data_IF_031553339470
#
_entry.id   IF_031553339470
#
_cell.length_a   1.000
_cell.length_b   1.000
_cell.length_c   1.000
_cell.angle_alpha   90.00
_cell.angle_beta   90.00
_cell.angle_gamma   90.00
#
_symmetry.space_group_name_H-M   'P 1'
#
loop_
_entity.id
_entity.type
_entity.pdbx_description
1 polymer ?
#
# COMPACT_ATOMS: atom_id res chain seq x y z
N UNK A 1 19.01 25.84 -30.39
CA UNK A 1 17.97 25.83 -29.56
C UNK A 1 18.21 25.66 -28.52
N UNK A 2 17.69 26.15 -27.41
CA UNK A 2 17.78 25.99 -25.84
C UNK A 2 16.96 24.96 -25.62
N UNK A 3 18.11 24.02 -24.35
CA UNK A 3 17.66 22.82 -23.88
C UNK A 3 16.29 22.89 -23.34
N UNK A 4 15.68 23.83 -23.03
CA UNK A 4 14.59 24.55 -22.53
C UNK A 4 13.60 23.82 -23.78
N UNK A 5 13.63 24.69 -24.82
CA UNK A 5 12.79 24.53 -25.99
C UNK A 5 12.78 22.91 -27.00
N UNK A 6 13.75 22.12 -26.77
CA UNK A 6 14.01 20.60 -26.39
C UNK A 6 12.71 19.98 -25.75
N UNK A 7 13.20 20.22 -24.36
CA UNK A 7 12.39 19.45 -23.51
C UNK A 7 11.11 19.74 -23.92
N UNK A 8 10.56 21.21 -23.72
CA UNK A 8 9.31 21.31 -23.81
C UNK A 8 8.82 20.84 -25.62
N UNK A 9 9.50 20.54 -26.68
CA UNK A 9 9.17 19.71 -27.61
C UNK A 9 9.09 18.64 -27.14
N UNK A 10 10.11 17.59 -26.53
CA UNK A 10 9.93 16.19 -26.02
C UNK A 10 8.70 16.47 -25.62
N UNK A 11 8.50 17.06 -24.41
CA UNK A 11 7.27 16.88 -23.79
C UNK A 11 5.77 17.02 -24.43
N UNK A 12 5.55 17.92 -25.28
CA UNK A 12 4.88 18.51 -26.38
C UNK A 12 4.39 17.01 -26.83
N UNK A 13 5.59 15.86 -27.43
CA UNK A 13 5.14 15.03 -28.21
C UNK A 13 5.21 13.35 -27.26
N UNK A 14 5.58 13.68 -26.16
CA UNK A 14 5.25 11.98 -24.75
C UNK A 14 4.74 12.82 -23.33
N UNK A 15 3.63 13.70 -23.94
CA UNK A 15 3.23 13.79 -22.69
C UNK A 15 1.76 13.22 -22.88
N UNK A 16 1.46 12.70 -21.38
CA UNK A 16 -0.33 11.90 -21.77
C UNK A 16 -1.00 12.95 -20.99
N UNK A 17 -1.89 13.21 -22.00
CA UNK A 17 -2.72 14.17 -22.00
C UNK A 17 -4.07 13.71 -20.44
N UNK A 18 -4.05 12.16 -20.80
CA UNK A 18 -5.52 11.66 -20.01
C UNK A 18 -4.94 11.88 -18.74
N UNK A 19 -5.84 12.15 -17.66
CA UNK A 19 -5.47 11.65 -16.17
C UNK A 19 -5.55 10.41 -15.70
N UNK A 20 -6.24 9.97 -16.45
CA UNK A 20 -6.17 8.21 -15.56
C UNK A 20 -5.24 7.75 -16.29
N UNK A 21 -4.82 7.83 -17.27
CA UNK A 21 -3.72 7.32 -17.80
C UNK A 21 -2.01 7.74 -17.20
N UNK A 22 -2.25 8.73 -16.78
CA UNK A 22 -0.82 9.63 -16.07
C UNK A 22 -1.15 8.65 -14.32
N UNK A 23 -2.46 8.81 -13.93
CA UNK A 23 -2.40 7.82 -13.07
C UNK A 23 -2.23 6.85 -12.87
N UNK A 24 -2.26 6.03 -13.47
CA UNK A 24 -2.43 4.35 -13.59
C UNK A 24 -0.42 4.21 -13.95
N UNK A 25 -0.04 5.05 -14.84
CA UNK A 25 1.25 5.08 -14.93
C UNK A 25 2.45 5.10 -13.29
N UNK A 26 1.38 6.23 -13.08
CA UNK A 26 1.84 6.83 -11.57
C UNK A 26 1.62 5.66 -10.15
N UNK A 27 0.48 4.99 -10.24
CA UNK A 27 0.20 3.74 -9.63
C UNK A 27 1.16 2.78 -10.00
N UNK A 28 1.52 2.27 -11.07
CA UNK A 28 2.19 1.25 -11.70
C UNK A 28 3.60 1.05 -10.87
N UNK A 29 4.59 2.70 -11.48
CA UNK A 29 5.75 3.07 -10.78
C UNK A 29 6.08 2.76 -9.45
N UNK A 30 4.87 3.46 -9.02
CA UNK A 30 5.10 3.11 -6.92
C UNK A 30 5.08 1.95 -6.70
N UNK A 31 4.32 1.26 -7.07
CA UNK A 31 3.72 -0.32 -6.91
C UNK A 31 5.19 -0.71 -7.35
N UNK A 32 5.65 -0.84 -7.98
CA UNK A 32 6.81 -1.58 -8.81
C UNK A 32 7.98 -1.40 -8.02
N UNK A 33 8.12 0.07 -7.31
CA UNK A 33 9.49 0.60 -6.74
C UNK A 33 9.47 -0.26 -5.11
N UNK A 34 7.54 -0.06 -4.66
CA UNK A 34 7.54 -0.75 -3.54
C UNK A 34 7.90 -2.27 -3.55
N UNK A 35 7.56 -3.40 -4.53
CA UNK A 35 7.37 -4.57 -4.34
C UNK A 35 8.81 -4.77 -4.98
N UNK A 36 9.63 -4.14 -5.84
CA UNK A 36 11.22 -4.54 -6.19
C UNK A 36 12.03 -4.31 -4.42
N UNK A 37 11.75 -3.20 -4.07
CA UNK A 37 12.52 -3.17 -2.39
C UNK A 37 12.04 -4.16 -1.43
N UNK A 38 10.92 -4.61 -1.32
CA UNK A 38 10.29 -5.39 -0.30
C UNK A 38 10.69 -7.29 -0.78
N UNK A 39 10.32 -7.45 -1.79
CA UNK A 39 11.31 -8.54 -2.54
C UNK A 39 12.89 -8.98 -2.55
N UNK A 40 13.26 -7.86 -2.89
CA UNK A 40 14.97 -7.63 -2.54
C UNK A 40 15.26 -8.10 -1.41
N UNK A 41 14.70 -7.39 -0.40
CA UNK A 41 15.30 -7.42 1.04
C UNK A 41 15.41 -9.04 1.26
N UNK A 42 14.23 -9.50 1.09
CA UNK A 42 13.46 -10.62 1.51
C UNK A 42 14.26 -12.16 0.56
N UNK A 43 14.44 -11.69 -0.66
CA UNK A 43 15.33 -11.86 -1.40
C UNK A 43 16.61 -12.76 -1.14
N UNK A 44 17.41 -11.50 0.12
CA UNK A 44 18.70 -11.04 -0.21
C UNK A 44 18.83 -12.11 1.18
N UNK A 45 17.73 -11.51 2.41
CA UNK A 45 17.74 -12.68 3.09
C UNK A 45 18.15 -14.24 3.26
N UNK A 46 16.61 -14.83 2.56
CA UNK A 46 16.94 -16.11 2.07
C UNK A 46 17.99 -16.58 1.63
N UNK A 47 18.41 -16.13 0.52
CA UNK A 47 19.33 -16.66 -0.57
C UNK A 47 20.94 -16.53 -0.22
N UNK A 48 20.63 -15.25 1.02
CA UNK A 48 22.29 -15.11 1.78
C UNK A 48 22.65 -16.00 2.78
N UNK A 49 21.42 -16.90 3.59
CA UNK A 49 21.44 -17.85 4.43
C UNK A 49 21.17 -16.98 6.26
N UNK A 50 20.83 -15.64 6.27
CA UNK A 50 20.28 -14.80 6.41
C UNK A 50 22.22 -14.18 6.89
N UNK A 51 22.35 -14.16 6.49
CA UNK A 51 24.21 -13.47 6.86
C UNK A 51 24.46 -11.97 5.84
N UNK A 52 23.18 -11.87 4.98
CA UNK A 52 23.01 -10.57 4.80
C UNK A 52 21.94 -9.30 4.85
N UNK A 53 20.88 -10.34 5.69
CA UNK A 53 19.43 -9.78 5.61
C UNK A 53 18.81 -10.82 7.03
N UNK A 54 18.10 -10.51 7.85
CA UNK A 54 17.12 -11.08 8.58
C UNK A 54 16.17 -10.40 8.54
N UNK A 55 14.84 -10.96 9.72
CA UNK A 55 13.61 -10.98 9.75
C UNK A 55 13.54 -8.94 9.89
N UNK A 56 14.50 -8.80 11.30
CA UNK A 56 14.05 -7.13 11.27
C UNK A 56 14.35 -5.84 9.98
N UNK A 57 15.51 -6.66 9.00
CA UNK A 57 15.86 -6.16 7.80
C UNK A 57 14.49 -5.97 6.82
N UNK A 58 14.32 -7.20 6.76
CA UNK A 58 13.22 -7.30 6.06
C UNK A 58 11.64 -5.92 6.12
N UNK A 59 11.05 -6.16 7.52
CA UNK A 59 10.57 -5.13 7.74
C UNK A 59 10.83 -3.23 8.13
N UNK A 60 12.04 -3.43 7.88
CA UNK A 60 12.88 -2.24 8.01
C UNK A 60 12.72 -1.64 6.31
N UNK A 61 12.82 -2.50 5.31
CA UNK A 61 12.70 -2.33 3.97
C UNK A 61 12.14 -2.30 3.58
N UNK A 62 11.25 -3.22 3.79
CA UNK A 62 9.38 -3.11 3.66
C UNK A 62 8.81 -1.57 3.52
N UNK A 63 8.89 -1.05 4.95
CA UNK A 63 8.72 0.28 5.38
C UNK A 63 9.09 1.00 4.84
N UNK A 64 10.42 1.08 4.15
CA UNK A 64 10.94 2.13 3.99
C UNK A 64 11.06 2.42 2.28
N UNK A 65 10.39 1.12 1.51
CA UNK A 65 9.82 0.99 0.14
C UNK A 65 8.68 1.86 0.09
N UNK A 66 7.81 1.62 1.32
CA UNK A 66 6.42 1.96 1.33
C UNK A 66 6.79 3.80 1.23
N UNK A 67 7.30 4.53 1.79
CA UNK A 67 8.11 5.77 2.07
C UNK A 67 8.78 6.40 0.62
N UNK A 68 9.01 5.38 0.03
CA UNK A 68 9.84 5.58 -1.29
C UNK A 68 8.60 5.72 -2.35
N UNK A 69 7.96 4.60 -2.15
CA UNK A 69 7.00 4.34 -2.82
C UNK A 69 5.93 5.81 -3.21
N UNK A 70 5.00 6.17 -1.80
CA UNK A 70 4.01 7.43 -1.83
C UNK A 70 4.91 8.21 -1.97
N UNK A 71 6.22 8.60 -2.09
CA UNK A 71 6.79 10.01 -3.07
C UNK A 71 6.75 10.05 -4.31
N UNK A 72 7.03 8.55 -4.67
CA UNK A 72 6.99 8.82 -6.23
C UNK A 72 5.70 8.91 -7.15
N UNK A 73 4.28 7.94 -6.35
CA UNK A 73 3.14 7.94 -6.72
C UNK A 73 2.50 9.51 -6.29
N UNK A 74 2.75 9.88 -5.20
CA UNK A 74 2.09 10.87 -4.01
C UNK A 74 1.50 12.18 -5.22
N UNK A 75 1.56 12.71 -6.15
CA UNK A 75 1.44 14.13 -6.63
C UNK A 75 0.78 13.11 -7.47
N UNK A 76 1.14 12.44 -8.36
CA UNK A 76 -0.17 12.47 -9.93
C UNK A 76 -0.95 11.40 -9.26
N UNK A 77 -0.92 9.99 -8.64
CA UNK A 77 -1.63 9.24 -8.86
C UNK A 77 -2.60 9.45 -7.08
N UNK A 78 -2.04 10.19 -6.38
CA UNK A 78 -2.20 9.94 -4.94
C UNK A 78 -1.50 9.16 -3.78
N UNK A 79 -0.80 8.32 -4.62
CA UNK A 79 0.09 6.99 -4.27
C UNK A 79 -1.12 5.87 -3.33
N UNK A 80 -2.25 5.66 -4.04
CA UNK A 80 -3.21 4.62 -3.50
C UNK A 80 -1.89 3.27 -3.32
N UNK A 81 -1.18 2.20 -3.67
CA UNK A 81 -0.47 1.66 -3.94
C UNK A 81 -1.36 0.15 -3.69
N UNK A 82 -2.25 0.11 -2.91
CA UNK A 82 -2.91 -0.91 -2.18
C UNK A 82 -4.72 -1.01 -2.67
N UNK A 83 -4.93 -1.76 -3.05
CA UNK A 83 -6.36 -1.98 -3.26
C UNK A 83 -7.47 -1.11 -2.17
N UNK A 84 -6.78 -2.03 -0.74
CA UNK A 84 -7.86 -1.88 0.11
C UNK A 84 -7.64 -0.11 0.71
N UNK A 85 -6.13 0.27 0.28
CA UNK A 85 -6.67 1.85 0.22
C UNK A 85 -7.47 2.72 -0.79
N UNK A 86 -7.50 2.53 -1.52
CA UNK A 86 -8.00 3.04 -2.75
C UNK A 86 -9.52 2.56 -2.27
N UNK A 87 -9.97 1.29 -1.84
CA UNK A 87 -11.75 1.30 -1.49
C UNK A 87 -11.53 2.13 -0.46
N UNK A 88 -10.93 2.31 0.95
CA UNK A 88 -11.07 3.39 2.06
C UNK A 88 -11.53 4.76 1.29
N UNK A 89 -10.59 4.98 -0.08
CA UNK A 89 -10.84 6.35 -0.93
C UNK A 89 -12.14 5.96 -1.45
N UNK A 90 -12.56 5.12 -1.83
CA UNK A 90 -14.21 4.81 -2.20
C UNK A 90 -14.95 5.51 -1.31
N UNK A 91 -14.76 4.90 -0.15
CA UNK A 91 -15.36 5.00 1.26
C UNK A 91 -15.82 6.47 1.31
N UNK A 92 -14.93 6.81 1.11
CA UNK A 92 -14.92 8.21 2.02
C UNK A 92 -15.22 9.36 0.67
N UNK A 93 -15.35 8.90 -0.12
CA UNK A 93 -15.82 9.63 -1.66
C UNK A 93 -14.77 11.01 -1.96
N UNK A 94 -13.93 10.12 -1.56
CA UNK A 94 -12.27 10.93 -2.45
C UNK A 94 -11.47 10.36 -3.78
N UNK A 95 -12.52 9.40 -3.79
CA UNK A 95 -12.26 8.04 -5.50
C UNK A 95 -13.53 7.75 -6.20
N UNK A 96 -13.63 8.04 -7.24
CA UNK A 96 -14.67 7.09 -8.06
C UNK A 96 -14.81 5.72 -7.61
N UNK A 97 -15.72 5.43 -7.33
CA UNK A 97 -15.79 4.18 -7.39
C UNK A 97 -15.61 2.98 -8.68
N UNK A 98 -16.04 3.57 -10.28
CA UNK A 98 -15.31 2.50 -10.94
C UNK A 98 -14.14 3.19 -11.35
N UNK A 99 -13.01 3.64 -10.88
CA UNK A 99 -11.40 3.69 -10.24
C UNK A 99 -11.10 3.02 -9.95
N UNK A 100 -11.68 2.10 -9.02
CA UNK A 100 -11.39 1.09 -8.31
C UNK A 100 -10.82 -0.22 -8.70
N UNK A 101 -11.67 -0.71 -9.40
CA UNK A 101 -10.90 -2.08 -10.49
C UNK A 101 -10.09 -1.63 -11.59
N UNK A 102 -9.52 -0.48 -11.88
CA UNK A 102 -9.22 -0.34 -12.64
C UNK A 102 -7.73 0.01 -12.05
N UNK A 103 -7.36 0.83 -10.97
CA UNK A 103 -6.13 0.46 -9.87
C UNK A 103 -6.00 -0.91 -9.62
N UNK A 104 -6.38 -1.18 -8.98
CA UNK A 104 -6.40 -2.71 -8.71
C UNK A 104 -5.55 -3.56 -9.67
N UNK A 105 -5.90 -3.24 -10.37
CA UNK A 105 -5.86 -4.50 -12.18
C UNK A 105 -4.11 -3.52 -12.17
N UNK A 106 -3.92 -2.38 -12.12
CA UNK A 106 -2.61 -1.61 -12.28
C UNK A 106 -1.49 -2.45 -11.69
N UNK A 107 -2.37 -2.44 -10.12
CA UNK A 107 -1.48 -2.60 -8.80
C UNK A 107 -0.72 -3.98 -9.16
N UNK A 108 -2.10 -4.81 -9.24
CA UNK A 108 -1.61 -6.08 -9.47
C UNK A 108 -0.59 -6.72 -10.42
N UNK A 109 -0.72 -5.65 -11.54
CA UNK A 109 -0.35 -6.21 -12.97
C UNK A 109 1.39 -5.98 -12.58
N UNK A 110 1.69 -4.32 -11.88
CA UNK A 110 2.92 -3.82 -11.31
C UNK A 110 3.53 -4.84 -10.40
N UNK A 111 2.71 -5.30 -9.50
CA UNK A 111 3.38 -6.62 -8.48
C UNK A 111 3.94 -7.96 -9.06
N UNK A 112 3.14 -8.51 -10.15
CA UNK A 112 3.65 -9.29 -11.20
C UNK A 112 5.32 -8.97 -11.53
N UNK A 113 4.79 -7.91 -12.22
CA UNK A 113 6.15 -7.51 -13.22
C UNK A 113 7.33 -7.16 -11.96
N UNK A 114 7.12 -6.38 -11.26
CA UNK A 114 8.32 -6.04 -10.01
C UNK A 114 9.14 -7.75 -9.21
N UNK A 115 7.95 -8.71 -9.21
CA UNK A 115 8.13 -9.96 -8.89
C UNK A 115 9.22 -10.44 -10.10
N UNK A 116 8.74 -10.47 -11.70
CA UNK A 116 9.83 -10.94 -12.34
C UNK A 116 10.93 -10.41 -12.52
N UNK A 117 11.00 -8.85 -12.11
CA UNK A 117 12.24 -8.09 -12.23
C UNK A 117 13.14 -8.54 -11.23
N UNK A 118 13.08 -8.79 -10.12
CA UNK A 118 13.53 -9.38 -8.77
C UNK A 118 13.82 -11.12 -8.90
N UNK A 119 13.05 -11.70 -9.20
CA UNK A 119 13.09 -13.10 -9.94
C UNK A 119 14.65 -13.09 -10.73
N UNK A 120 14.81 -11.96 -11.63
CA UNK A 120 16.00 -12.04 -12.95
C UNK A 120 17.30 -11.18 -11.95
N UNK A 121 16.62 -10.52 -10.68
CA UNK A 121 17.84 -9.75 -10.78
C UNK A 121 18.53 -10.69 -9.41
N UNK A 122 18.17 -11.70 -8.67
CA UNK A 122 18.66 -12.77 -8.26
C UNK A 122 18.71 -14.27 -8.10
N UNK A 123 18.41 -14.25 -9.41
CA UNK A 123 18.48 -15.40 -10.55
C UNK A 123 19.59 -16.55 -10.04
N UNK A 124 20.88 -15.71 -9.87
CA UNK A 124 22.01 -16.87 -9.72
C UNK A 124 21.98 -16.95 -8.17
N UNK A 125 21.13 -16.15 -7.00
CA UNK A 125 21.84 -16.43 -6.04
C UNK A 125 20.09 -17.04 -5.90
N UNK A 126 19.19 -17.38 -6.35
CA UNK A 126 18.22 -18.46 -6.08
C UNK A 126 18.92 -20.04 -6.81
N UNK A 127 19.40 -19.96 -7.65
CA UNK A 127 19.88 -21.18 -8.82
C UNK A 127 21.25 -21.47 -7.21
N UNK A 128 21.71 -20.89 -7.03
CA UNK A 128 22.75 -21.42 -5.90
C UNK A 128 21.90 -21.87 -4.34
N UNK A 129 21.26 -21.19 -4.31
CA UNK A 129 20.40 -21.94 -3.10
C UNK A 129 19.59 -23.03 -2.83
N UNK A 130 18.89 -23.34 -4.61
CA UNK A 130 18.28 -23.92 -4.20
C UNK A 130 18.72 -25.11 -4.97
N UNK A 131 19.55 -25.03 -5.56
CA UNK A 131 19.89 -25.73 -7.01
C UNK A 131 18.95 -26.40 -8.10
N UNK A 132 18.19 -25.45 -8.17
CA UNK A 132 16.60 -25.38 -8.83
C UNK A 132 15.80 -25.36 -8.68
N UNK A 133 16.04 -26.48 -7.10
CA UNK A 133 14.44 -26.64 -7.06
C UNK A 133 13.54 -25.64 -6.31
N UNK A 134 12.66 -25.15 -6.96
CA UNK A 134 11.72 -24.34 -6.58
C UNK A 134 10.84 -24.85 -5.70
N UNK A 135 10.79 -24.67 -4.18
CA UNK A 135 9.46 -24.80 -3.53
C UNK A 135 8.67 -24.08 -2.49
N UNK A 136 7.55 -24.12 -2.10
CA UNK A 136 6.56 -23.46 -1.61
C UNK A 136 6.62 -23.71 -0.03
N UNK A 137 7.16 -25.06 -0.29
CA UNK A 137 7.43 -25.31 1.84
C UNK A 137 8.61 -26.16 1.97
N UNK A 138 8.72 -25.83 3.33
CA UNK A 138 10.37 -27.08 3.31
C UNK A 138 11.43 -26.11 4.04
N UNK A 139 12.54 -26.34 4.27
CA UNK A 139 13.65 -25.50 4.65
C UNK A 139 14.10 -24.90 3.75
N UNK A 140 14.17 -24.92 2.29
CA UNK A 140 14.90 -24.14 1.31
C UNK A 140 13.77 -23.92 0.97
N UNK A 141 12.59 -23.52 1.07
CA UNK A 141 11.38 -22.89 0.68
C UNK A 141 11.80 -20.99 -0.14
N UNK A 142 11.31 -20.77 -1.13
CA UNK A 142 11.54 -19.38 -2.21
C UNK A 142 10.33 -18.49 -2.16
N UNK A 143 8.98 -19.46 -1.86
CA UNK A 143 8.08 -18.67 -2.60
C UNK A 143 7.44 -17.49 -2.00
N UNK A 144 7.84 -17.67 -0.57
CA UNK A 144 7.84 -16.74 0.97
C UNK A 144 8.05 -15.09 0.04
N UNK A 145 9.71 -15.48 -0.74
CA UNK A 145 10.27 -13.75 -1.31
C UNK A 145 9.46 -13.15 -1.78
N UNK A 146 8.20 -13.80 -2.56
CA UNK A 146 7.18 -13.08 -3.38
C UNK A 146 5.97 -12.58 -3.03
N UNK A 147 5.21 -13.79 -2.05
CA UNK A 147 4.07 -13.82 -1.52
C UNK A 147 4.05 -13.73 -0.36
N UNK A 148 2.87 -13.88 0.96
CA UNK A 148 3.28 -14.62 1.88
C UNK A 148 2.47 -15.53 2.24
N UNK A 149 3.21 -16.55 3.55
CA UNK A 149 2.47 -17.71 3.70
C UNK A 149 2.14 -17.63 5.62
N UNK A 150 1.35 -18.38 6.07
CA UNK A 150 1.26 -18.64 7.39
C UNK A 150 1.90 -18.93 7.98
N UNK A 151 2.18 -18.62 8.96
CA UNK A 151 3.39 -19.66 10.19
C UNK A 151 2.71 -21.11 10.30
N UNK A 152 3.84 -22.05 10.62
CA UNK A 152 3.07 -23.48 10.53
C UNK A 152 1.51 -23.61 11.42
N UNK A 153 1.93 -23.07 13.01
CA UNK A 153 0.55 -22.92 13.89
C UNK A 153 -0.52 -22.11 13.72
N UNK A 154 -0.70 -21.11 12.28
CA UNK A 154 -1.62 -20.23 12.65
C UNK A 154 -2.73 -21.02 11.72
N UNK A 155 -4.10 -20.61 12.35
CA UNK A 155 -5.62 -20.98 11.28
C UNK A 155 -5.70 -20.43 10.67
N UNK A 156 -6.77 -20.36 9.28
CA UNK A 156 -7.03 -19.67 8.74
C UNK A 156 -8.06 -18.31 9.75
N UNK A 157 -8.65 -18.75 10.08
CA UNK A 157 -9.99 -18.49 10.88
C UNK A 157 -8.83 -16.84 11.57
N UNK A 158 -7.49 -17.13 12.70
CA UNK A 158 -6.68 -16.32 12.86
C UNK A 158 -5.85 -15.09 12.29
N UNK A 159 -5.38 -15.47 10.74
CA UNK A 159 -4.57 -15.36 10.21
C UNK A 159 -5.89 -14.44 9.35
N UNK A 160 -7.11 -14.62 9.19
CA UNK A 160 -8.12 -13.80 8.66
C UNK A 160 -8.45 -12.59 9.73
N UNK A 161 -8.63 -12.91 10.78
CA UNK A 161 -8.25 -11.68 11.93
C UNK A 161 -7.18 -11.08 12.22
N UNK A 162 -6.01 -11.65 11.96
CA UNK A 162 -4.46 -10.88 11.75
C UNK A 162 -4.67 -10.03 10.89
N UNK A 163 -4.81 -10.26 9.54
CA UNK A 163 -4.58 -9.21 8.57
C UNK A 163 -6.33 -8.22 8.75
N UNK A 164 -7.30 -8.74 9.07
CA UNK A 164 -8.35 -7.65 9.34
C UNK A 164 -7.84 -6.37 10.34
N UNK A 165 -7.96 -7.04 11.43
CA UNK A 165 -6.89 -6.03 12.60
C UNK A 165 -5.63 -5.46 11.98
N UNK A 166 -4.69 -5.79 11.56
CA UNK A 166 -3.48 -4.80 10.98
C UNK A 166 -3.67 -4.16 9.95
N UNK A 167 -4.72 -4.13 8.83
CA UNK A 167 -4.88 -3.43 7.80
C UNK A 167 -6.28 -2.65 8.34
N UNK A 168 -6.58 -2.77 9.53
CA UNK A 168 -7.68 -1.37 10.41
C UNK A 168 -6.88 -0.53 10.62
N UNK A 169 -5.40 -0.89 11.92
CA UNK A 169 -4.60 -0.13 12.35
C UNK A 169 -3.72 0.35 11.31
N UNK A 170 -3.92 -0.06 10.34
CA UNK A 170 -3.03 0.91 9.07
C UNK A 170 -4.00 2.17 8.37
N UNK A 171 -5.18 1.52 8.53
CA UNK A 171 -6.42 2.65 7.58
C UNK A 171 -6.67 3.92 8.91
N UNK A 172 -6.80 2.98 9.96
CA UNK A 172 -6.46 4.37 11.36
C UNK A 172 -5.37 5.01 11.34
N UNK A 173 -4.76 4.89 11.20
CA UNK A 173 -3.43 5.21 11.47
C UNK A 173 -3.12 6.22 9.78
N UNK A 174 -3.30 6.15 8.53
CA UNK A 174 -3.39 6.98 7.87
C UNK A 174 -4.15 7.95 7.59
N UNK A 175 -5.30 7.49 8.02
CA UNK A 175 -6.56 8.34 7.78
C UNK A 175 -6.14 9.92 9.22
N UNK A 176 -5.34 9.29 10.56
CA UNK A 176 -5.47 10.40 11.30
C UNK A 176 -3.60 11.22 11.05
N UNK A 177 -3.29 11.04 9.71
CA UNK A 177 -1.96 11.25 9.34
C UNK A 177 -2.19 12.59 8.67
N UNK A 178 -3.45 12.40 7.42
CA UNK A 178 -3.75 12.68 6.23
C UNK A 178 -4.87 13.69 6.35
N UNK A 179 -5.46 13.70 7.95
CA UNK A 179 -6.35 14.53 8.46
C UNK A 179 -5.89 16.17 9.12
N UNK A 180 -6.06 16.90 8.18
CA UNK A 180 -5.79 18.09 8.64
C UNK A 180 -6.44 18.95 9.51
N UNK A 181 -7.70 18.53 10.08
CA UNK A 181 -8.03 18.78 11.57
C UNK A 181 -7.56 18.07 12.59
N UNK A 182 -7.24 16.90 12.71
CA UNK A 182 -5.91 16.39 13.66
C UNK A 182 -4.42 16.97 13.59
N UNK A 183 -3.28 16.45 14.22
CA UNK A 183 -2.46 17.02 14.86
C UNK A 183 -1.45 16.71 13.93
N UNK A 184 -1.31 17.60 12.99
CA UNK A 184 -0.66 17.06 11.66
C UNK A 184 0.69 16.86 11.74
N UNK A 185 1.35 16.50 10.99
CA UNK A 185 2.66 15.89 10.63
C UNK A 185 3.01 17.20 9.72
N UNK A 186 4.70 17.61 9.76
CA UNK A 186 5.15 18.99 9.32
C UNK A 186 4.57 18.46 7.78
N UNK A 187 4.02 19.30 6.47
CA UNK A 187 4.28 19.18 5.32
C UNK A 187 5.50 18.35 4.50
N UNK A 188 5.08 17.05 3.98
CA UNK A 188 6.05 16.71 3.06
C UNK A 188 6.54 15.15 4.15
N UNK A 189 6.33 15.32 5.32
CA UNK A 189 6.70 13.99 6.08
C UNK A 189 5.80 12.97 6.68
N UNK A 190 4.25 13.23 5.54
CA UNK A 190 3.34 12.19 5.66
C UNK A 190 3.75 11.25 5.08
N UNK A 191 4.30 11.03 4.00
CA UNK A 191 5.18 9.53 3.77
C UNK A 191 6.07 8.87 4.50
N UNK A 192 6.88 9.43 5.46
CA UNK A 192 7.79 8.96 6.50
C UNK A 192 6.92 8.83 7.54
N UNK A 193 5.85 9.49 7.82
CA UNK A 193 4.72 9.21 9.01
C UNK A 193 4.23 7.47 8.39
N UNK A 194 3.59 7.37 7.39
CA UNK A 194 3.12 6.18 6.97
C UNK A 194 4.10 4.70 6.93
N UNK A 195 5.39 5.26 6.57
CA UNK A 195 6.51 4.41 6.77
C UNK A 195 6.64 3.79 7.99
N UNK A 196 6.91 4.43 8.87
CA UNK A 196 6.75 4.13 10.44
C UNK A 196 5.51 3.91 10.89
N UNK A 197 4.53 3.89 10.50
CA UNK A 197 3.14 3.09 11.17
C UNK A 197 3.31 1.77 10.75
N UNK A 198 3.56 1.52 9.52
CA UNK A 198 3.58 0.16 8.90
C UNK A 198 4.53 -0.67 9.51
N UNK A 199 6.25 -0.25 9.70
CA UNK A 199 7.07 -0.46 10.42
C UNK A 199 6.68 -0.77 12.05
N UNK A 200 5.90 -0.05 12.91
CA UNK A 200 5.29 -0.27 13.51
C UNK A 200 4.50 -1.84 13.71
N UNK A 201 3.75 -1.83 12.60
CA UNK A 201 2.72 -2.91 12.43
C UNK A 201 3.59 -3.60 12.04
N UNK A 202 4.83 -4.08 11.19
CA UNK A 202 5.18 -5.39 10.90
C UNK A 202 5.95 -5.91 12.56
N UNK A 203 6.78 -5.07 12.84
CA UNK A 203 7.14 -5.66 14.45
C UNK A 203 6.78 -6.21 15.21
N UNK A 204 5.37 -5.37 15.12
CA UNK A 204 4.42 -6.19 16.36
C UNK A 204 3.32 -7.52 16.05
N UNK A 205 3.18 -7.13 14.78
CA UNK A 205 1.94 -8.48 14.34
C UNK A 205 2.48 -9.52 13.30
N UNK A 206 3.82 -9.34 12.71
CA UNK A 206 4.43 -9.82 11.26
C UNK A 206 4.46 -11.19 11.80
N UNK A 207 4.94 -11.90 12.50
CA UNK A 207 5.26 -13.01 13.31
C UNK A 207 4.43 -13.99 12.71
N UNK A 208 2.77 -13.88 12.98
CA UNK A 208 1.84 -14.86 12.00
C UNK A 208 2.00 -15.19 10.66
N UNK A 209 1.91 -14.34 9.62
CA UNK A 209 2.07 -14.25 8.35
C UNK A 209 1.98 -13.07 7.53
N UNK A 210 3.25 -12.56 7.95
CA UNK A 210 4.22 -11.12 7.69
C UNK A 210 3.60 -10.22 6.88
N UNK A 211 2.34 -9.83 7.91
CA UNK A 211 1.57 -8.69 7.55
C UNK A 211 1.55 -8.29 6.14
N UNK A 212 0.86 -8.95 5.17
CA UNK A 212 0.59 -8.24 3.55
C UNK A 212 -0.17 -6.79 3.27
N UNK A 213 -1.35 -7.03 4.47
CA UNK A 213 -1.96 -5.77 4.59
C UNK A 213 -2.40 -5.27 3.27
N UNK A 214 -2.05 -5.85 1.86
CA UNK A 214 -2.25 -4.91 0.55
C UNK A 214 -2.72 -6.61 -0.08
N UNK A 215 -3.76 -6.61 -0.62
CA UNK A 215 -4.04 -7.31 -1.88
C UNK A 215 -3.18 -7.64 -3.18
N UNK A 216 -3.17 -6.63 -3.88
CA UNK A 216 -1.65 -6.50 -4.94
C UNK A 216 -0.49 -7.03 -4.39
N UNK A 217 -0.24 -6.95 -3.27
CA UNK A 217 1.10 -6.92 -2.72
C UNK A 217 1.49 -8.18 -2.37
N UNK A 218 0.03 -9.22 -2.44
CA UNK A 218 0.55 -10.42 -2.16
C UNK A 218 -0.21 -11.38 -3.57
N UNK A 219 -1.19 -11.41 -4.31
CA UNK A 219 -2.10 -11.58 -5.30
C UNK A 219 -1.08 -11.33 -6.44
N UNK A 220 -0.59 -10.21 -6.83
CA UNK A 220 0.49 -10.24 -8.14
C UNK A 220 1.77 -11.06 -8.15
N UNK A 221 2.42 -11.16 -7.12
CA UNK A 221 3.80 -11.94 -7.26
C UNK A 221 3.29 -13.19 -6.92
N UNK A 222 2.01 -13.86 -5.96
CA UNK A 222 1.75 -15.23 -6.32
C UNK A 222 1.21 -15.66 -7.38
N UNK A 223 0.60 -15.02 -8.48
CA UNK A 223 0.55 -15.37 -9.53
C UNK A 223 1.98 -15.79 -10.59
N UNK A 224 2.57 -14.58 -10.39
CA UNK A 224 4.27 -14.88 -11.02
C UNK A 224 4.56 -16.23 -10.34
N UNK A 225 4.76 -16.24 -9.07
CA UNK A 225 5.53 -17.66 -8.54
C UNK A 225 4.53 -19.41 -8.98
N UNK A 226 3.32 -19.08 -9.40
CA UNK A 226 2.44 -19.91 -9.63
C UNK A 226 2.85 -20.06 -11.42
N UNK A 227 3.60 -19.51 -12.26
CA UNK A 227 3.66 -19.52 -13.56
C UNK A 227 5.33 -19.45 -13.58
N UNK A 228 5.89 -18.61 -12.70
CA UNK A 228 7.59 -18.78 -12.64
C UNK A 228 8.34 -20.49 -12.42
N UNK A 229 7.47 -21.52 -12.14
CA UNK A 229 8.13 -22.23 -11.47
C UNK A 229 7.86 -23.18 -10.31
N UNK A 230 7.30 -22.22 -9.72
CA UNK A 230 6.53 -22.90 -7.89
C UNK A 230 5.29 -23.91 -8.03
N UNK A 231 4.62 -23.68 -9.84
CA UNK A 231 3.71 -23.92 -9.56
C UNK A 231 2.30 -23.92 -9.02
N UNK A 232 1.25 -25.08 -8.51
CA UNK A 232 -0.26 -24.61 -7.72
C UNK A 232 -0.15 -24.98 -6.44
N UNK A 233 1.19 -25.30 -5.78
CA UNK A 233 1.58 -24.92 -4.40
C UNK A 233 1.22 -23.41 -3.86
N UNK A 234 1.57 -22.73 -4.66
CA UNK A 234 1.52 -21.79 -4.46
C UNK A 234 -0.26 -21.00 -3.59
N UNK A 235 -1.12 -21.70 -4.01
CA UNK A 235 -2.59 -21.61 -3.86
C UNK A 235 -3.05 -22.48 -3.06
N UNK A 236 -2.39 -23.68 -2.88
CA UNK A 236 -3.03 -24.81 -1.39
C UNK A 236 -2.41 -24.34 -0.20
N UNK A 237 -0.87 -24.23 -0.05
CA UNK A 237 -0.31 -24.02 0.91
C UNK A 237 -0.81 -23.16 2.15
N UNK A 238 -1.06 -23.31 3.58
CA UNK A 238 -1.32 -23.33 4.36
C UNK A 238 -2.88 -22.96 4.38
N UNK A 239 -3.24 -24.49 4.37
CA UNK A 239 -4.37 -24.57 4.23
C UNK A 239 -5.75 -23.42 2.62
N UNK A 240 -4.68 -23.14 1.72
CA UNK A 240 -5.74 -22.26 0.73
C UNK A 240 -5.57 -20.65 1.21
N UNK A 241 -4.30 -20.47 1.32
CA UNK A 241 -4.25 -19.35 2.28
C UNK A 241 -4.40 -18.19 1.58
N UNK A 242 -3.99 -18.02 -0.30
CA UNK A 242 -3.97 -17.38 -1.01
C UNK A 242 -5.15 -16.35 -0.91
N UNK A 243 -6.45 -16.88 -0.11
CA UNK A 243 -7.83 -15.65 -0.43
C UNK A 243 -7.59 -14.97 0.69
N UNK A 244 -6.46 -15.27 1.89
CA UNK A 244 -7.08 -14.22 3.05
C UNK A 244 -6.13 -13.18 2.92
N UNK A 245 -5.17 -12.52 2.68
CA UNK A 245 -4.53 -11.85 2.26
C UNK A 245 -4.85 -10.88 0.63
N UNK A 246 -6.06 -11.42 0.42
CA UNK A 246 -6.79 -10.32 -0.72
C UNK A 246 -7.86 -10.29 0.10
N UNK A 247 -8.70 -10.93 0.64
CA UNK A 247 -9.69 -10.63 1.14
C UNK A 247 -10.01 -9.76 2.21
N UNK A 248 -9.24 -10.19 3.47
CA UNK A 248 -9.19 -9.45 5.00
C UNK A 248 -8.56 -8.26 4.69
N UNK A 249 -7.90 -7.70 4.02
CA UNK A 249 -7.27 -6.13 4.14
C UNK A 249 -8.47 -5.77 3.62
N UNK A 250 -9.39 -6.41 2.74
CA UNK A 250 -10.10 -5.42 2.16
C UNK A 250 -11.50 -4.83 3.51
N UNK A 251 -11.71 -6.01 4.30
CA UNK A 251 -12.69 -6.07 5.27
C UNK A 251 -11.99 -5.49 6.44
N UNK A 252 -10.43 -5.08 6.49
CA UNK A 252 -9.96 -4.12 7.65
C UNK A 252 -10.20 -3.20 7.54
N UNK A 253 -9.76 -2.73 6.05
CA UNK A 253 -9.93 -0.56 5.57
C UNK A 253 -10.85 -0.38 5.42
N UNK A 254 -12.14 -1.15 5.60
CA UNK A 254 -13.84 -1.02 5.62
C UNK A 254 -13.70 -0.46 7.01
N UNK A 255 -13.85 -1.57 7.83
CA UNK A 255 -13.56 -1.03 9.49
C UNK A 255 -12.83 -0.02 10.16
N UNK A 256 -11.57 -0.04 9.98
CA UNK A 256 -10.41 1.12 10.21
C UNK A 256 -11.29 2.46 9.90
N UNK A 257 -11.55 2.04 8.49
CA UNK A 257 -12.42 3.98 7.85
C UNK A 257 -12.89 4.02 9.21
N UNK A 258 -14.66 3.17 9.39
CA UNK A 258 -15.45 3.62 9.62
C UNK A 258 -15.18 4.00 11.21
N UNK A 259 -14.58 3.02 11.89
CA UNK A 259 -14.04 3.28 13.18
C UNK A 259 -13.25 4.61 13.05
N UNK A 260 -12.20 4.84 12.56
CA UNK A 260 -12.03 6.33 12.64
C UNK A 260 -13.05 7.58 12.03
N UNK A 261 -13.41 7.32 11.59
CA UNK A 261 -14.52 8.29 10.99
C UNK A 261 -15.91 8.63 12.22
N UNK A 262 -16.44 7.43 12.81
CA UNK A 262 -17.31 7.48 14.18
C UNK A 262 -16.73 8.03 15.48
N UNK A 263 -15.25 7.83 15.31
CA UNK A 263 -14.91 8.19 16.71
C UNK A 263 -14.00 8.97 16.84
N UNK A 264 -13.06 9.51 15.66
CA UNK A 264 -12.23 10.61 15.85
C UNK A 264 -12.77 11.79 14.70
N UNK A 265 -13.23 11.28 13.27
CA UNK A 265 -13.54 12.39 12.43
C UNK A 265 -15.00 13.62 12.48
N UNK A 266 -16.00 12.45 13.33
CA UNK A 266 -16.93 13.02 13.59
C UNK A 266 -16.76 14.49 14.85
N UNK A 267 -15.69 14.36 15.58
CA UNK A 267 -15.50 14.82 16.77
C UNK A 267 -14.82 16.12 16.75
N UNK A 268 -14.33 16.34 15.74
CA UNK A 268 -13.84 17.40 15.66
C UNK A 268 -14.95 19.15 15.46
N UNK A 269 -13.86 19.98 16.02
CA UNK A 269 -14.92 20.96 16.14
C UNK A 269 -15.16 21.72 14.66
N UNK A 270 -16.14 21.84 14.69
CA UNK A 270 -17.14 22.50 13.54
C UNK A 270 -16.02 23.93 13.39
N UNK A 271 -16.05 23.95 12.09
CA UNK A 271 -15.23 25.76 11.91
C UNK A 271 -16.60 26.42 12.39
N UNK A 272 -15.48 27.71 13.30
CA UNK A 272 -16.12 28.35 13.25
C UNK A 272 -16.89 29.38 12.12
N UNK A 273 -18.32 29.17 12.04
CA UNK A 273 -19.05 29.68 10.70
C UNK A 273 -18.79 31.47 10.62
N UNK A 274 -18.88 31.01 8.87
CA UNK A 274 -17.98 32.77 8.47
C UNK A 274 -18.88 33.68 9.17
N UNK A 275 -17.82 34.53 9.42
CA UNK A 275 -18.45 35.80 10.35
C UNK A 275 -19.61 36.79 9.27
N UNK A 276 -19.63 36.68 8.63
CA UNK A 276 -20.44 37.21 7.43
C UNK A 276 -22.02 37.22 8.00
N UNK A 277 -22.27 36.09 8.68
CA UNK A 277 -23.98 36.54 9.01
C UNK A 277 -24.17 37.26 10.37
N UNK A 278 -23.04 37.48 11.07
CA UNK A 278 -23.00 38.02 12.47
C UNK A 278 -23.37 39.91 12.01
N UNK A 279 -22.21 40.30 11.15
CA UNK A 279 -22.77 41.77 10.52
C UNK A 279 -23.88 42.34 9.63
N UNK A 280 -24.96 40.90 8.67
CA UNK A 280 -25.88 41.56 8.44
C UNK A 280 -27.17 41.44 9.47
N UNK A 281 -26.89 40.15 10.10
CA UNK A 281 -28.51 40.47 11.41
C UNK A 281 -27.88 41.94 12.70
N UNK A 282 -26.54 42.15 12.92
CA UNK A 282 -26.75 43.61 13.17
C UNK A 282 -27.31 44.89 12.64
N UNK A 283 -26.96 44.78 10.95
CA UNK A 283 -26.74 45.57 10.11
C UNK A 283 -28.56 45.92 10.69
N UNK A 284 -29.41 44.65 10.17
CA UNK A 284 -30.90 44.71 9.93
C UNK A 284 -31.52 45.73 11.49
N UNK A 285 -30.59 45.06 12.75
CA UNK A 285 -31.63 45.58 13.62
C UNK A 285 -31.20 46.86 14.25
N UNK A 286 -30.18 47.92 13.40
CA UNK A 286 -30.25 49.18 13.70
C UNK A 286 -30.75 50.19 12.41
N UNK A 287 -31.52 49.15 11.51
CA UNK A 287 -32.04 49.89 10.41
C UNK A 287 -33.66 50.18 10.61
N UNK A 288 -34.11 49.33 12.33
CA UNK A 288 -35.51 49.49 12.14
C UNK A 288 -35.61 50.27 13.54
N UNK A 289 -34.89 50.84 14.00
CA UNK A 289 -35.04 51.63 14.82
C UNK A 289 -35.08 53.27 14.62
N UNK A 290 -35.57 53.85 13.63
CA UNK A 290 -35.36 54.78 12.91
C UNK A 290 -37.09 55.32 12.34
N UNK A 291 -37.96 54.65 12.92
CA UNK A 291 -39.89 55.46 12.40
C UNK A 291 -40.45 55.89 13.69
#
# INVERSE_FOLDING_TARGET
MTYSQLLAKVRSCLQIHSPLARQCMAEFLAVFVLMVITQAAVAQTVTSQETKGNFFTNFLAGSLAVVVAIYVGGNVSGAHLNPAFSLAKCLLGHFPWALLPVYSLVQLLSAFCASGTVFILYYDALQNYTGGNLTVMGPKETASIFATYPAPYLSLTNGFLDQVVGTGFLMVGILAIVDKRNQGVPAGLEPVAVGLLILAIELSMGVNCGCPLNPARDLGPRLFTYVAGWGPEVFSAGNGWWWVPVVAPLVGAVLGTVIYQLLVALHHPEDPAPIQDLEFVQRTDSDSTHL
#
